data_IF_373024838389
#
_entry.id   IF_373024838389
#
_cell.length_a   1.000
_cell.length_b   1.000
_cell.length_c   1.000
_cell.angle_alpha   90.00
_cell.angle_beta   90.00
_cell.angle_gamma   90.00
#
_symmetry.space_group_name_H-M   'P 1'
#
loop_
_entity.id
_entity.type
_entity.pdbx_description
1 polymer ?
#
# COMPACT_ATOMS: atom_id res chain seq x y z
N UNK A 1 -2.48 0.08 16.06
CA UNK A 1 -1.20 0.22 15.21
C UNK A 1 -1.50 -0.10 13.93
N UNK A 2 -0.40 0.85 12.57
CA UNK A 2 -1.43 1.11 11.18
C UNK A 2 -0.27 1.29 10.77
N UNK A 3 -0.23 1.67 9.33
CA UNK A 3 0.67 2.44 8.05
C UNK A 3 1.78 3.17 8.93
N UNK A 4 2.99 2.54 8.27
CA UNK A 4 4.50 3.48 8.62
C UNK A 4 4.90 3.62 6.87
N UNK A 5 5.33 4.64 7.16
CA UNK A 5 6.62 5.29 5.84
C UNK A 5 7.77 4.15 6.47
N UNK A 6 8.27 3.17 5.46
CA UNK A 6 9.32 2.31 5.88
C UNK A 6 10.50 3.08 5.73
N UNK A 7 10.63 4.46 4.90
CA UNK A 7 12.11 5.38 5.56
C UNK A 7 11.70 6.49 5.60
N UNK A 8 12.55 7.37 6.34
CA UNK A 8 12.24 8.88 6.71
C UNK A 8 13.04 9.98 5.08
N UNK A 9 13.06 9.17 4.34
CA UNK A 9 14.07 9.79 2.99
C UNK A 9 13.11 10.49 2.08
N UNK A 10 13.29 11.37 1.30
CA UNK A 10 12.63 11.81 0.42
C UNK A 10 12.57 11.00 -0.80
N UNK A 11 11.42 10.42 -0.75
CA UNK A 11 10.39 10.16 -2.67
C UNK A 11 9.59 11.01 -3.23
N UNK A 12 9.54 10.83 -4.33
CA UNK A 12 9.04 11.18 -5.33
C UNK A 12 7.63 11.17 -5.22
N UNK A 13 7.67 9.79 -6.19
CA UNK A 13 6.64 9.45 -7.07
C UNK A 13 6.07 7.77 -6.46
N UNK A 14 7.40 7.08 -5.74
CA UNK A 14 7.15 6.15 -5.35
C UNK A 14 8.01 6.36 -3.84
N UNK A 15 6.70 5.09 -3.04
CA UNK A 15 7.37 5.07 -1.72
C UNK A 15 7.05 3.95 -1.12
N UNK A 16 7.85 3.56 -0.11
CA UNK A 16 7.08 2.13 0.39
C UNK A 16 6.69 1.83 1.74
N UNK A 17 5.37 1.77 2.04
CA UNK A 17 4.89 2.00 3.59
C UNK A 17 4.58 0.39 4.23
N UNK A 18 5.10 0.12 5.56
CA UNK A 18 5.14 -0.79 6.37
C UNK A 18 3.41 -0.67 6.50
N UNK A 19 3.25 -2.13 6.61
CA UNK A 19 1.85 -2.79 6.58
C UNK A 19 1.99 -3.11 8.37
N UNK A 20 0.50 -2.89 9.07
CA UNK A 20 -0.05 -3.93 9.82
C UNK A 20 -0.41 -5.34 9.74
N UNK A 21 -0.21 -5.74 8.50
CA UNK A 21 -0.85 -7.06 8.31
C UNK A 21 0.16 -7.60 6.78
N UNK A 22 0.33 -8.71 6.26
CA UNK A 22 1.28 -8.73 5.50
C UNK A 22 0.51 -8.15 4.37
N UNK A 23 1.33 -7.80 3.33
CA UNK A 23 1.32 -6.93 2.22
C UNK A 23 0.75 -7.22 1.40
N UNK A 24 0.87 -8.80 0.94
CA UNK A 24 0.00 -9.68 0.12
C UNK A 24 -1.79 -9.75 0.35
N UNK A 25 -1.84 -9.95 1.79
CA UNK A 25 -3.28 -9.99 1.93
C UNK A 25 -4.24 -8.69 1.77
N UNK A 26 -3.49 -7.72 2.16
CA UNK A 26 -3.74 -6.43 2.02
C UNK A 26 -4.15 -5.82 -0.10
N UNK A 27 -2.97 -6.76 -0.69
CA UNK A 27 -3.16 -6.28 -2.29
C UNK A 27 -4.26 -7.22 -2.63
N UNK A 28 -4.41 -8.37 -2.11
CA UNK A 28 -5.56 -9.51 -2.65
C UNK A 28 -6.69 -9.02 -2.16
N UNK A 29 -7.10 -8.09 -0.78
CA UNK A 29 -8.12 -7.19 -0.84
C UNK A 29 -8.50 -6.26 -1.46
N UNK A 30 -7.69 -5.49 -1.53
CA UNK A 30 -7.78 -3.80 -2.41
C UNK A 30 -8.01 -4.34 -3.87
N UNK A 31 -7.25 -5.05 -4.59
CA UNK A 31 -7.62 -5.81 -6.04
C UNK A 31 -8.88 -6.62 -6.01
N UNK A 32 -9.66 -7.46 -4.79
CA UNK A 32 -10.87 -7.75 -5.43
C UNK A 32 -12.00 -6.42 -4.94
N UNK A 33 -11.61 -5.21 -4.35
CA UNK A 33 -12.40 -4.35 -4.43
C UNK A 33 -12.43 -3.72 -6.67
N UNK A 34 -11.14 -4.06 -6.63
CA UNK A 34 -10.88 -3.10 -8.30
C UNK A 34 -9.77 -2.51 -8.04
N UNK A 35 -9.07 -2.20 -6.94
CA UNK A 35 -8.24 -1.26 -6.66
C UNK A 35 -6.85 -2.05 -6.82
N UNK A 36 -5.99 -1.99 -7.74
CA UNK A 36 -4.36 -2.27 -7.98
C UNK A 36 -3.20 -0.94 -6.91
N UNK A 37 -3.64 -1.48 -5.45
CA UNK A 37 -2.81 -0.70 -4.55
C UNK A 37 -1.57 -0.54 -4.65
N UNK A 38 -0.57 -0.68 -5.38
CA UNK A 38 0.82 -0.70 -5.34
C UNK A 38 1.30 -2.75 -5.41
N UNK A 39 2.73 -2.84 -5.13
CA UNK A 39 3.56 -3.88 -5.17
C UNK A 39 3.78 -4.53 -4.22
N UNK A 40 3.39 -5.50 -3.29
CA UNK A 40 3.92 -6.30 -2.25
C UNK A 40 5.18 -6.94 -2.57
N UNK A 41 6.28 -6.24 -1.55
CA UNK A 41 7.91 -6.19 -1.82
C UNK A 41 8.21 -8.15 -1.46
N UNK A 42 7.33 -8.45 -0.63
CA UNK A 42 7.24 -10.36 0.02
C UNK A 42 7.67 -10.58 -0.90
N UNK A 43 6.92 -10.65 -2.06
CA UNK A 43 7.49 -11.52 -3.71
C UNK A 43 8.71 -11.55 -3.39
N UNK A 44 9.14 -10.76 -3.77
CA UNK A 44 10.93 -10.97 -4.32
C UNK A 44 12.07 -10.95 -3.18
N UNK A 45 11.20 -10.24 -1.96
CA UNK A 45 12.29 -9.64 -0.60
C UNK A 45 11.66 -10.61 0.57
N UNK A 46 11.91 -11.77 0.70
CA UNK A 46 11.32 -12.03 2.37
C UNK A 46 10.85 -11.70 3.62
N UNK A 47 12.07 -10.82 3.69
CA UNK A 47 12.08 -10.44 4.99
C UNK A 47 11.19 -9.01 5.15
N UNK A 48 11.03 -8.49 3.76
CA UNK A 48 9.83 -7.36 3.32
C UNK A 48 8.20 -7.56 3.60
N UNK A 49 7.93 -9.00 4.02
CA UNK A 49 6.50 -9.41 3.69
C UNK A 49 5.37 -8.70 3.88
N UNK A 50 5.79 -7.60 5.25
CA UNK A 50 4.67 -6.44 5.60
C UNK A 50 4.86 -5.08 4.65
N UNK A 51 5.83 -5.14 3.79
CA UNK A 51 6.17 -3.85 2.88
C UNK A 51 5.27 -3.94 1.45
N UNK A 52 4.44 -2.19 1.33
CA UNK A 52 4.13 -2.33 -0.11
C UNK A 52 4.39 -0.89 -0.33
N UNK A 53 4.68 -1.31 -1.91
CA UNK A 53 5.42 -0.35 -2.70
C UNK A 53 4.50 0.24 -3.43
N UNK A 54 4.08 1.82 -3.27
CA UNK A 54 3.18 2.69 -3.69
C UNK A 54 3.80 3.48 -4.57
N UNK A 55 2.97 3.81 -5.90
CA UNK A 55 3.44 4.04 -6.85
C UNK A 55 2.48 5.13 -7.71
N UNK A 56 2.56 6.44 -7.37
CA UNK A 56 1.54 7.91 -7.38
C UNK A 56 2.21 8.47 -8.60
N UNK A 57 1.23 8.80 -9.50
CA UNK A 57 1.25 9.52 -10.93
C UNK A 57 0.42 10.73 -10.97
N UNK A 58 1.11 11.71 -11.63
CA UNK A 58 0.06 12.96 -12.45
C UNK A 58 -0.99 12.72 -12.82
N UNK A 59 -1.40 11.11 -13.00
CA UNK A 59 -2.65 10.62 -13.73
C UNK A 59 -3.96 10.07 -12.45
N UNK A 60 -3.42 10.03 -11.28
CA UNK A 60 -3.73 9.63 -10.28
C UNK A 60 -4.88 10.88 -9.83
N UNK A 61 -6.20 10.65 -9.61
CA UNK A 61 -6.66 11.69 -9.35
C UNK A 61 -6.90 11.93 -7.62
N UNK A 62 -7.91 12.83 -6.91
CA UNK A 62 -7.87 12.85 -5.71
C UNK A 62 -8.83 11.52 -4.86
N UNK A 63 -9.71 11.46 -6.10
CA UNK A 63 -10.85 10.36 -5.87
C UNK A 63 -10.28 9.32 -5.57
N UNK A 64 -9.20 8.75 -6.54
CA UNK A 64 -8.42 7.60 -6.73
C UNK A 64 -7.31 7.37 -5.09
N UNK A 65 -7.02 8.65 -4.79
CA UNK A 65 -6.06 8.50 -3.89
C UNK A 65 -6.98 8.26 -2.23
N UNK A 66 -8.33 9.47 -2.41
CA UNK A 66 -9.13 8.70 -1.50
C UNK A 66 -9.92 6.65 -1.31
N UNK A 67 -9.81 6.93 -2.31
CA UNK A 67 -10.24 5.37 -2.61
C UNK A 67 -9.49 4.31 -2.05
N UNK A 68 -7.85 4.60 -2.44
CA UNK A 68 -6.93 3.95 -1.23
C UNK A 68 -7.09 3.66 -0.20
N UNK A 69 -7.37 5.03 0.38
CA UNK A 69 -6.78 5.22 1.90
C UNK A 69 -7.95 4.75 2.48
N UNK A 70 -9.39 4.67 2.09
CA UNK A 70 -10.72 4.57 2.32
C UNK A 70 -10.31 2.90 1.99
N UNK A 71 -9.79 2.11 1.17
CA UNK A 71 -9.73 0.29 1.18
C UNK A 71 -8.11 -0.02 2.61
N UNK A 72 -7.41 1.04 2.73
CA UNK A 72 -6.39 0.33 3.49
C UNK A 72 -7.24 0.56 5.10
N UNK A 73 -8.04 2.04 5.51
CA UNK A 73 -8.43 1.98 6.60
C UNK A 73 -9.38 0.50 6.44
N UNK A 74 -10.04 -0.45 5.40
CA UNK A 74 -10.99 -0.98 6.00
C UNK A 74 -10.43 -2.41 6.31
N UNK A 75 -9.12 -2.18 5.34
CA UNK A 75 -8.47 -4.12 5.88
C UNK A 75 -8.04 -3.49 7.29
N UNK A 76 -7.25 -2.26 8.23
CA UNK A 76 -6.86 -2.33 9.10
C UNK A 76 -7.79 -1.94 10.30
N UNK A 77 -9.07 -1.99 10.15
CA UNK A 77 -10.11 -2.24 11.27
C UNK A 77 -10.81 -3.50 11.26
N UNK A 78 -10.64 -4.32 10.41
CA UNK A 78 -11.34 -5.61 10.24
C UNK A 78 -10.60 -6.56 11.42
#
# INVERSE_FOLDING_TARGET
EGYELWSDENFFNEFVIRCPLPAQEIFDHLLEHGLLAGYPLGADYPDLENHLLIAVTEMNSKDDIDWLVAGLEEVSNG
#
